data_IF_232256071354
#
_entry.id   IF_232256071354
#
_cell.length_a   1.000
_cell.length_b   1.000
_cell.length_c   1.000
_cell.angle_alpha   90.00
_cell.angle_beta   90.00
_cell.angle_gamma   90.00
#
_symmetry.space_group_name_H-M   'P 1'
#
loop_
_entity.id
_entity.type
_entity.pdbx_description
1 polymer ?
#
# COMPACT_ATOMS: atom_id res chain seq x y z
N UNK A 1 -12.78 10.55 64.99
CA UNK A 1 -12.21 10.12 63.58
C UNK A 1 -12.53 9.15 62.86
N UNK A 2 -13.27 9.82 61.37
CA UNK A 2 -13.81 8.85 60.47
C UNK A 2 -12.65 8.08 59.82
N UNK A 3 -12.27 6.98 58.99
CA UNK A 3 -11.50 6.21 58.75
C UNK A 3 -11.52 6.67 56.89
N UNK A 4 -10.36 7.19 56.45
CA UNK A 4 -9.96 7.43 55.33
C UNK A 4 -10.35 6.26 54.32
N UNK A 5 -11.05 6.15 53.68
CA UNK A 5 -10.80 4.93 52.23
C UNK A 5 -10.43 5.03 51.51
N UNK A 6 -8.93 4.56 51.16
CA UNK A 6 -7.64 5.05 50.48
C UNK A 6 -8.66 4.12 49.19
N UNK A 7 -9.72 4.44 48.34
CA UNK A 7 -9.86 4.08 46.89
C UNK A 7 -8.18 3.56 46.54
N UNK A 8 -7.88 2.45 46.44
CA UNK A 8 -6.65 2.60 45.34
C UNK A 8 -7.31 2.15 43.55
N UNK A 9 -7.19 3.84 42.84
CA UNK A 9 -7.28 3.74 41.50
C UNK A 9 -6.16 2.43 41.28
N UNK A 10 -7.36 1.18 40.69
CA UNK A 10 -6.10 -0.26 40.21
C UNK A 10 -5.91 0.79 38.71
N UNK A 11 -4.95 2.03 38.41
CA UNK A 11 -3.76 1.86 37.62
C UNK A 11 -3.69 0.53 36.86
N UNK A 12 -4.44 -0.41 35.94
CA UNK A 12 -4.22 -1.21 34.87
C UNK A 12 -2.59 -1.04 34.27
N UNK A 13 -1.90 -1.48 35.10
CA UNK A 13 -0.14 -1.90 34.84
C UNK A 13 -0.51 -2.31 33.05
N UNK A 14 -0.78 -1.57 32.36
CA UNK A 14 -1.24 -2.37 30.55
C UNK A 14 0.11 -1.90 30.20
N UNK A 15 0.84 -3.14 30.04
CA UNK A 15 2.10 -3.19 29.55
C UNK A 15 1.90 -3.36 27.58
N UNK A 16 0.94 -2.85 27.23
CA UNK A 16 0.33 -2.97 25.88
C UNK A 16 -0.31 -1.30 25.01
N UNK A 17 -0.41 -1.44 23.80
CA UNK A 17 -0.91 -0.60 23.41
C UNK A 17 -2.36 0.03 23.35
N UNK A 18 -2.85 1.25 23.97
CA UNK A 18 -4.35 0.98 24.35
C UNK A 18 -5.23 1.09 23.58
N UNK A 19 -6.55 0.90 23.59
CA UNK A 19 -7.66 0.99 22.29
C UNK A 19 -7.40 2.56 21.54
N UNK A 20 -7.25 3.57 22.65
CA UNK A 20 -7.17 4.75 21.82
C UNK A 20 -5.96 5.21 20.74
N UNK A 21 -4.29 4.63 20.74
CA UNK A 21 -3.27 4.56 20.14
C UNK A 21 -3.96 3.49 18.74
N UNK A 22 -4.52 2.19 19.05
CA UNK A 22 -4.36 1.27 18.20
C UNK A 22 -5.98 1.53 16.91
N UNK A 23 -6.38 2.86 17.77
CA UNK A 23 -7.48 3.63 16.63
C UNK A 23 -7.01 4.43 15.65
N UNK A 24 -5.89 5.52 16.48
CA UNK A 24 -5.10 6.31 15.47
C UNK A 24 -4.16 5.56 14.69
N UNK A 25 -3.62 4.86 14.99
CA UNK A 25 -2.91 3.97 13.98
C UNK A 25 -3.57 2.99 13.07
N UNK A 26 -4.33 2.87 13.25
CA UNK A 26 -5.52 2.14 12.67
C UNK A 26 -5.99 3.28 11.32
N UNK A 27 -6.59 4.68 11.82
CA UNK A 27 -6.90 5.83 10.82
C UNK A 27 -5.85 6.01 10.17
N UNK A 28 -4.33 6.40 11.00
CA UNK A 28 -3.52 6.69 10.32
C UNK A 28 -3.05 5.71 9.08
N UNK A 29 -3.10 4.48 9.27
CA UNK A 29 -3.11 3.13 8.24
C UNK A 29 -3.78 3.92 6.83
N UNK A 30 -5.29 4.03 6.99
CA UNK A 30 -6.42 4.21 6.05
C UNK A 30 -5.83 5.32 5.53
N UNK A 31 -5.62 6.36 5.73
CA UNK A 31 -5.29 7.42 5.37
C UNK A 31 -4.02 7.49 4.53
N UNK A 32 -2.69 6.47 4.95
CA UNK A 32 -1.68 6.32 4.17
C UNK A 32 -1.94 5.29 2.77
N UNK A 33 -3.05 4.74 2.94
CA UNK A 33 -3.46 3.89 1.46
C UNK A 33 -4.01 5.18 1.04
N UNK A 34 -4.78 5.62 0.77
CA UNK A 34 -5.56 7.01 0.26
C UNK A 34 -4.48 7.54 -0.43
N UNK A 35 -3.47 8.33 0.65
CA UNK A 35 -2.32 9.25 0.22
C UNK A 35 -1.46 8.40 -0.75
N UNK A 36 -1.48 7.55 -0.37
CA UNK A 36 -0.30 6.50 -1.15
C UNK A 36 -0.86 5.96 -3.03
N UNK A 37 -2.41 5.75 -2.72
CA UNK A 37 -2.79 5.92 -3.90
C UNK A 37 -3.32 6.92 -5.09
N UNK A 38 -2.77 7.99 -4.50
CA UNK A 38 -3.44 9.37 -4.89
C UNK A 38 -2.06 9.88 -5.13
N UNK A 39 -1.14 9.45 -4.71
CA UNK A 39 0.24 10.22 -5.13
C UNK A 39 0.68 9.34 -6.17
N UNK A 40 0.72 8.18 -6.41
CA UNK A 40 0.53 6.96 -7.67
C UNK A 40 -0.50 7.10 -8.60
N UNK A 41 -1.39 7.87 -8.16
CA UNK A 41 -2.49 7.99 -9.56
C UNK A 41 -1.81 9.37 -10.26
N UNK A 42 -1.44 10.23 -9.38
CA UNK A 42 -0.37 11.49 -10.12
C UNK A 42 0.99 11.04 -10.86
N UNK A 43 1.56 10.23 -10.23
CA UNK A 43 3.17 9.31 -10.91
C UNK A 43 2.60 8.70 -12.15
N UNK A 44 1.40 8.00 -12.40
CA UNK A 44 0.83 6.98 -13.26
C UNK A 44 0.32 8.09 -14.49
N UNK A 45 -0.50 9.57 -13.69
CA UNK A 45 -0.57 10.11 -15.20
C UNK A 45 0.18 10.98 -15.64
N UNK A 46 1.09 11.44 -14.95
CA UNK A 46 2.18 12.65 -15.62
C UNK A 46 3.29 11.86 -15.86
N UNK A 47 3.70 10.14 -15.59
CA UNK A 47 4.38 9.67 -16.54
C UNK A 47 4.44 9.25 -18.12
N UNK A 48 5.97 10.00 -18.39
CA UNK A 48 6.18 9.98 -20.04
C UNK A 48 6.78 8.41 -19.60
N UNK A 49 6.77 7.51 -21.13
CA UNK A 49 7.78 6.57 -21.32
C UNK A 49 9.08 7.01 -21.73
N UNK A 50 10.15 6.23 -21.70
CA UNK A 50 11.17 6.65 -22.28
C UNK A 50 11.57 5.89 -23.04
N UNK A 51 12.15 6.38 -24.75
CA UNK A 51 12.65 5.78 -25.32
C UNK A 51 13.29 4.22 -25.57
N UNK A 52 12.42 3.10 -25.94
CA UNK A 52 13.28 2.00 -25.93
C UNK A 52 14.29 1.40 -26.24
N UNK A 53 15.36 1.26 -26.08
CA UNK A 53 16.36 1.17 -26.43
C UNK A 53 16.46 -0.59 -26.76
N UNK A 54 15.43 -1.56 -26.58
CA UNK A 54 15.74 -2.61 -26.95
C UNK A 54 14.19 -3.11 -27.35
N UNK A 55 14.28 -4.14 -28.31
CA UNK A 55 13.16 -5.08 -28.56
C UNK A 55 11.83 -4.93 -27.65
N UNK A 56 12.37 -5.95 -26.24
CA UNK A 56 11.81 -6.41 -25.05
C UNK A 56 11.07 -5.02 -24.54
N UNK A 57 11.80 -4.32 -24.67
CA UNK A 57 11.44 -3.01 -23.89
C UNK A 57 10.36 -2.48 -24.72
N UNK A 58 10.59 -2.13 -25.97
CA UNK A 58 9.67 -1.79 -26.95
C UNK A 58 7.97 -2.65 -26.61
N UNK A 59 8.27 -4.03 -26.77
CA UNK A 59 7.00 -4.90 -26.16
C UNK A 59 6.47 -4.47 -25.16
N UNK A 60 7.28 -4.47 -24.06
CA UNK A 60 6.60 -4.03 -22.83
C UNK A 60 5.76 -2.70 -22.69
N UNK A 61 6.86 -1.79 -22.99
CA UNK A 61 5.89 -0.02 -23.40
C UNK A 61 5.08 -0.05 -24.07
N UNK A 62 4.30 -0.83 -25.38
CA UNK A 62 3.65 -1.30 -25.97
C UNK A 62 2.34 -1.57 -25.02
N UNK A 63 2.47 -2.13 -24.01
CA UNK A 63 1.42 -3.37 -23.26
C UNK A 63 1.04 -2.38 -22.76
N UNK A 64 2.03 -1.18 -21.61
CA UNK A 64 1.65 -0.10 -20.82
C UNK A 64 0.98 1.04 -21.54
N UNK A 65 1.22 1.09 -22.82
CA UNK A 65 0.56 2.04 -23.49
C UNK A 65 -0.74 1.56 -24.00
N UNK A 66 -0.97 0.01 -23.87
CA UNK A 66 -2.08 -0.24 -24.11
C UNK A 66 -3.36 -0.21 -23.00
N UNK A 67 -2.57 -0.38 -21.90
CA UNK A 67 -3.56 -0.70 -20.39
C UNK A 67 -3.77 1.08 -20.27
N UNK A 68 -3.24 2.04 -20.32
CA UNK A 68 -3.05 3.33 -20.52
C UNK A 68 -4.56 4.24 -21.35
N UNK A 69 -4.71 3.13 -22.73
CA UNK A 69 -5.37 3.68 -23.41
C UNK A 69 -7.24 2.76 -23.36
N UNK A 70 -6.90 1.99 -23.07
CA UNK A 70 -8.23 0.66 -22.50
C UNK A 70 -8.94 0.81 -20.81
N UNK A 71 -7.40 0.59 -20.22
CA UNK A 71 -8.00 0.71 -18.66
C UNK A 71 -8.01 2.27 -18.65
N UNK A 72 -9.46 2.18 -17.30
CA UNK A 72 -9.47 3.79 -16.69
C UNK A 72 -8.38 4.07 -15.93
N UNK A 73 -8.13 5.22 -16.22
CA UNK A 73 -6.90 5.92 -15.45
C UNK A 73 -6.62 5.24 -13.92
N UNK A 74 -8.02 5.60 -13.31
CA UNK A 74 -8.03 5.42 -12.26
C UNK A 74 -7.59 3.75 -11.38
N UNK A 75 -8.24 2.93 -12.68
CA UNK A 75 -7.63 1.25 -12.12
C UNK A 75 -6.27 1.13 -12.11
N UNK A 76 -5.67 1.57 -13.46
CA UNK A 76 -4.29 1.07 -13.83
C UNK A 76 -3.21 2.10 -12.50
N UNK A 77 -3.54 3.15 -11.85
CA UNK A 77 -3.02 4.08 -11.08
C UNK A 77 -2.74 3.21 -9.72
N UNK A 78 -4.14 2.31 -9.35
CA UNK A 78 -5.01 1.44 -8.18
C UNK A 78 -3.76 0.21 -8.58
N UNK A 79 -3.68 -0.33 -9.97
CA UNK A 79 -3.19 -1.76 -9.83
C UNK A 79 -1.12 -1.12 -10.19
N UNK A 80 -0.69 -0.04 -10.55
CA UNK A 80 0.51 0.42 -10.10
C UNK A 80 0.85 0.30 -8.62
N UNK A 81 0.01 0.77 -7.91
CA UNK A 81 0.22 0.63 -6.55
C UNK A 81 0.58 -0.47 -5.82
N UNK A 82 -0.12 -1.81 -6.27
CA UNK A 82 0.04 -3.28 -5.62
C UNK A 82 1.43 -3.03 -6.37
N UNK A 83 1.92 -3.05 -7.76
CA UNK A 83 3.23 -3.38 -7.92
C UNK A 83 4.20 -2.63 -7.22
N UNK A 84 3.78 -1.48 -6.93
CA UNK A 84 5.07 -0.62 -6.00
C UNK A 84 5.00 -1.34 -4.65
N UNK A 85 4.00 -2.43 -4.17
CA UNK A 85 4.50 -3.49 -3.04
C UNK A 85 4.90 -4.75 -3.27
N UNK A 86 5.42 -5.01 -4.53
CA UNK A 86 5.69 -5.96 -4.65
C UNK A 86 4.59 -7.01 -5.16
N UNK A 87 3.54 -6.72 -5.44
CA UNK A 87 2.30 -7.61 -6.20
C UNK A 87 2.21 -7.59 -7.70
N UNK A 88 2.67 -8.60 -8.41
CA UNK A 88 2.43 -8.27 -9.33
C UNK A 88 0.94 -8.85 -9.72
N UNK A 89 0.53 -7.98 -10.96
CA UNK A 89 -0.83 -8.59 -11.22
C UNK A 89 -0.74 -9.39 -12.24
N UNK A 90 -2.06 -9.83 -12.17
CA UNK A 90 -2.47 -11.82 -13.14
C UNK A 90 -3.07 -11.06 -14.19
N UNK A 91 -2.38 -11.31 -16.14
CA UNK A 91 -2.72 -10.92 -16.89
C UNK A 91 -3.30 -12.54 -17.26
N UNK A 92 -4.66 -12.39 -17.20
CA UNK A 92 -5.22 -13.96 -17.71
C UNK A 92 -5.68 -13.44 -19.43
N UNK A 93 -5.91 -14.49 -20.01
CA UNK A 93 -6.12 -14.78 -21.12
C UNK A 93 -6.42 -16.18 -21.31
N UNK A 94 -7.49 -16.62 -22.56
CA UNK A 94 -8.18 -17.70 -22.86
C UNK A 94 -7.20 -18.98 -23.22
N UNK A 95 -5.58 -18.34 -23.50
CA UNK A 95 -4.29 -18.92 -23.74
C UNK A 95 -3.54 -19.29 -22.60
N UNK A 96 -3.52 -19.13 -21.29
CA UNK A 96 -2.94 -18.69 -20.36
C UNK A 96 -2.96 -17.83 -19.12
N UNK A 97 -2.54 -17.60 -18.31
CA UNK A 97 -2.22 -16.77 -17.41
C UNK A 97 -0.41 -16.50 -16.96
N UNK A 98 -0.41 -14.95 -17.23
CA UNK A 98 1.16 -14.61 -16.72
C UNK A 98 0.79 -13.19 -15.57
N UNK A 99 2.14 -13.26 -15.01
CA UNK A 99 2.55 -12.22 -14.22
C UNK A 99 2.97 -11.19 -15.17
N UNK A 100 2.50 -9.64 -14.57
CA UNK A 100 2.83 -8.01 -14.94
C UNK A 100 2.78 -7.59 -13.85
N UNK A 101 4.18 -6.65 -14.13
CA UNK A 101 4.49 -5.10 -13.16
C UNK A 101 4.54 -3.83 -14.16
N UNK A 102 3.50 -2.79 -14.00
CA UNK A 102 3.31 -2.08 -14.81
C UNK A 102 4.49 -1.19 -14.65
N UNK A 103 5.12 -1.24 -13.71
CA UNK A 103 6.27 -0.72 -12.94
C UNK A 103 7.40 -0.86 -14.02
N UNK A 104 7.72 -1.84 -14.13
CA UNK A 104 9.21 -2.70 -14.88
C UNK A 104 8.70 -2.53 -16.40
N UNK A 105 7.35 -2.97 -16.62
CA UNK A 105 7.60 -2.66 -17.83
C UNK A 105 7.15 -1.24 -18.30
N UNK A 106 7.04 -0.46 -17.92
CA UNK A 106 6.91 1.10 -17.92
C UNK A 106 9.00 1.76 -18.35
N UNK A 107 9.29 0.69 -17.92
CA UNK A 107 10.66 0.67 -18.15
C UNK A 107 11.71 2.28 -17.56
N UNK A 108 10.80 2.99 -16.79
CA UNK A 108 11.17 3.87 -15.98
C UNK A 108 10.38 4.98 -16.18
N UNK A 109 10.67 6.35 -16.45
CA UNK A 109 9.75 7.55 -16.20
C UNK A 109 9.18 7.96 -14.86
N UNK A 110 8.30 8.84 -14.64
CA UNK A 110 7.88 9.20 -13.31
C UNK A 110 7.16 8.27 -12.77
N UNK A 111 6.55 7.54 -13.27
CA UNK A 111 6.16 6.07 -12.54
C UNK A 111 6.46 5.24 -11.62
N UNK A 112 8.35 5.17 -12.22
CA UNK A 112 9.21 4.31 -11.73
C UNK A 112 9.21 4.68 -9.93
N UNK A 113 8.96 6.01 -9.84
CA UNK A 113 9.23 6.63 -8.76
C UNK A 113 8.31 6.09 -7.25
N UNK A 114 6.88 5.10 -7.92
CA UNK A 114 5.68 4.60 -6.97
C UNK A 114 6.64 3.70 -5.92
N UNK A 115 7.44 3.07 -6.78
CA UNK A 115 8.21 2.06 -5.95
C UNK A 115 8.36 2.48 -4.29
N UNK A 116 8.65 3.89 -4.21
CA UNK A 116 8.96 4.58 -3.05
C UNK A 116 8.35 5.36 -1.98
N UNK A 117 6.91 5.37 -2.68
CA UNK A 117 5.85 5.98 -2.19
C UNK A 117 5.08 5.11 -0.87
N UNK A 118 5.03 3.53 -0.93
CA UNK A 118 4.14 2.92 -0.13
C UNK A 118 5.43 3.21 1.33
N UNK A 119 6.95 2.84 1.35
CA UNK A 119 7.64 3.27 2.60
C UNK A 119 7.52 4.21 3.03
N UNK A 120 7.84 5.49 2.15
CA UNK A 120 7.91 6.81 2.72
C UNK A 120 6.70 6.92 3.52
N UNK A 121 5.22 6.92 2.78
CA UNK A 121 4.13 7.16 3.52
C UNK A 121 3.78 6.52 4.57
N UNK A 122 4.21 5.12 4.79
CA UNK A 122 3.84 4.46 5.95
C UNK A 122 4.72 4.65 7.04
N UNK A 123 6.42 4.92 6.79
CA UNK A 123 6.77 5.37 7.73
C UNK A 123 6.38 6.61 8.53
N UNK A 124 5.95 7.41 7.64
CA UNK A 124 5.46 8.73 7.91
C UNK A 124 4.07 8.30 8.99
N UNK A 125 3.29 7.89 8.28
CA UNK A 125 1.99 7.29 9.04
C UNK A 125 2.29 6.55 10.32
N UNK A 126 3.68 5.58 10.77
CA UNK A 126 3.59 4.79 12.01
C UNK A 126 4.56 6.22 12.91
N UNK A 127 5.35 6.71 12.41
CA UNK A 127 5.53 8.44 13.10
C UNK A 127 4.69 9.00 13.97
N UNK A 128 3.87 9.26 12.60
CA UNK A 128 2.53 10.40 13.01
C UNK A 128 1.90 9.44 14.24
N UNK A 129 1.80 8.33 14.18
CA UNK A 129 1.34 7.29 15.28
C UNK A 129 1.54 7.63 16.48
N UNK A 130 2.23 7.08 16.51
CA UNK A 130 3.04 7.28 17.90
C UNK A 130 3.91 8.76 18.53
N UNK A 131 3.61 9.68 17.56
CA UNK A 131 4.21 10.85 17.86
C UNK A 131 2.47 11.77 18.64
N UNK A 132 1.69 11.32 18.48
CA UNK A 132 0.50 11.72 18.19
C UNK A 132 -0.18 10.85 19.87
N UNK A 133 0.64 9.93 20.31
CA UNK A 133 -0.17 9.12 20.75
C UNK A 133 1.33 9.35 22.34
N UNK A 134 0.74 8.67 23.29
CA UNK A 134 1.34 8.57 24.90
C UNK A 134 2.68 7.23 24.62
N UNK A 135 2.64 6.63 23.09
CA UNK A 135 2.74 5.35 23.22
C UNK A 135 4.03 4.88 23.09
N UNK A 136 5.07 6.14 23.60
CA UNK A 136 6.59 6.16 23.75
C UNK A 136 6.83 5.99 24.67
N UNK A 137 6.54 4.77 25.70
CA UNK A 137 7.18 4.39 27.10
C UNK A 137 8.15 3.54 26.86
N UNK A 138 8.49 2.87 25.78
CA UNK A 138 9.18 1.82 25.63
C UNK A 138 9.46 1.79 24.01
N UNK A 139 10.46 1.05 23.01
CA UNK A 139 11.15 1.16 21.78
C UNK A 139 9.76 -0.34 21.46
N UNK A 140 9.65 -1.01 22.08
CA UNK A 140 9.26 -2.07 21.33
C UNK A 140 7.62 -1.74 21.63
N UNK A 141 7.12 -0.82 22.62
CA UNK A 141 5.55 -0.34 22.56
C UNK A 141 5.18 0.79 21.06
N UNK A 142 6.16 1.44 20.91
CA UNK A 142 6.57 2.37 19.78
C UNK A 142 6.38 2.06 18.33
N UNK A 143 7.67 0.97 18.42
CA UNK A 143 7.35 -0.10 17.39
C UNK A 143 5.91 -0.99 16.79
N UNK A 144 5.59 -1.58 17.91
CA UNK A 144 4.21 -1.86 18.09
C UNK A 144 2.92 -1.27 17.55
N UNK A 145 2.95 -0.05 18.17
CA UNK A 145 1.95 0.85 17.86
C UNK A 145 1.69 1.23 16.89
N UNK A 146 3.06 1.62 16.29
CA UNK A 146 3.59 2.10 14.81
C UNK A 146 3.00 0.75 13.44
N UNK A 147 3.32 -0.24 13.46
CA UNK A 147 3.11 -1.73 13.02
C UNK A 147 1.34 -1.30 12.55
N UNK A 148 0.82 -1.22 14.24
CA UNK A 148 -1.03 -1.20 13.83
C UNK A 148 -1.42 -0.44 12.66
N UNK A 149 -0.79 0.87 12.06
CA UNK A 149 -1.18 1.20 10.81
C UNK A 149 -1.16 0.33 9.77
N UNK A 150 -1.46 -1.02 9.81
CA UNK A 150 -1.41 -2.48 9.24
C UNK A 150 -3.28 -2.62 9.20
N UNK A 151 -3.87 -2.27 10.55
CA UNK A 151 -5.29 -2.31 10.27
C UNK A 151 -5.71 -1.84 9.39
N UNK A 152 -5.89 -0.50 9.42
CA UNK A 152 -6.10 0.51 7.99
C UNK A 152 -5.81 0.33 6.59
N UNK A 153 -4.39 0.28 6.74
CA UNK A 153 -3.71 -0.02 5.68
C UNK A 153 -4.41 -1.44 4.70
N UNK A 154 -4.55 -2.34 5.46
CA UNK A 154 -4.83 -3.88 4.96
C UNK A 154 -6.50 -4.06 4.47
N UNK A 155 -7.39 -2.82 5.48
CA UNK A 155 -8.75 -2.90 5.05
C UNK A 155 -9.10 -2.43 3.50
N UNK A 156 -8.33 -1.25 3.20
CA UNK A 156 -8.73 -0.68 2.13
C UNK A 156 -7.62 -1.23 0.83
N UNK A 157 -6.24 -1.92 1.13
CA UNK A 157 -5.83 -2.67 0.29
C UNK A 157 -6.95 -4.09 -0.25
N UNK A 158 -7.17 -4.25 0.71
CA UNK A 158 -8.69 -5.34 0.53
C UNK A 158 -9.45 -4.81 -0.77
N UNK A 159 -10.32 -3.96 -0.48
CA UNK A 159 -10.91 -2.66 -1.33
C UNK A 159 -10.47 -2.48 -2.37
N UNK A 160 -9.22 -2.49 -2.35
CA UNK A 160 -9.02 -2.03 -3.79
C UNK A 160 -8.52 -3.28 -5.03
N UNK A 161 -7.94 -4.13 -4.01
CA UNK A 161 -8.00 -5.64 -4.74
C UNK A 161 -8.97 -6.11 -6.07
N UNK A 162 -10.24 -5.31 -5.64
CA UNK A 162 -11.30 -5.97 -6.30
C UNK A 162 -11.88 -4.27 -7.03
N UNK A 163 -12.03 -3.83 -7.09
CA UNK A 163 -11.97 -2.71 -7.16
C UNK A 163 -11.10 -2.58 -8.72
N UNK A 164 -10.11 -2.04 -8.28
CA UNK A 164 -9.01 -2.27 -9.66
C UNK A 164 -8.85 -3.22 -10.73
N UNK A 165 -9.51 -4.32 -10.43
CA UNK A 165 -9.57 -5.25 -11.74
C UNK A 165 -10.01 -4.96 -12.65
N UNK A 166 -9.79 -5.18 -13.73
CA UNK A 166 -10.15 -5.01 -15.29
C UNK A 166 -10.44 -5.98 -16.23
N UNK A 167 -11.51 -6.14 -16.49
CA UNK A 167 -11.69 -7.00 -17.79
C UNK A 167 -12.05 -6.66 -19.43
N UNK A 168 -11.95 -6.92 -20.19
CA UNK A 168 -11.81 -6.31 -21.64
C UNK A 168 -12.35 -7.52 -22.44
N UNK A 169 -13.20 -7.36 -23.45
CA UNK A 169 -13.71 -8.21 -24.21
C UNK A 169 -12.46 -7.23 -25.74
N UNK A 170 -11.78 -8.07 -26.49
CA UNK A 170 -11.34 -7.77 -27.91
C UNK A 170 -11.50 -8.45 -28.67
N UNK A 171 -12.05 -7.87 -29.66
CA UNK A 171 -12.00 -8.27 -30.86
C UNK A 171 -11.23 -7.95 -31.99
N UNK A 172 -10.48 -8.78 -32.78
CA UNK A 172 -9.42 -8.97 -33.91
C UNK A 172 -9.74 -9.70 -34.87
N UNK A 173 -9.48 -9.29 -35.81
CA UNK A 173 -10.12 -10.30 -37.46
C UNK A 173 -11.41 -11.00 -37.35
N UNK A 174 -12.62 -10.57 -36.74
CA UNK A 174 -13.40 -11.60 -36.14
C UNK A 174 -13.46 -12.77 -35.37
N UNK A 175 -12.59 -12.95 -34.47
CA UNK A 175 -11.80 -13.45 -33.16
C UNK A 175 -12.24 -12.70 -32.22
N UNK A 176 -13.24 -13.04 -31.47
CA UNK A 176 -13.72 -12.30 -29.94
C UNK A 176 -12.51 -13.02 -28.93
N UNK A 177 -11.98 -12.44 -27.74
CA UNK A 177 -11.22 -12.67 -26.58
C UNK A 177 -11.59 -11.80 -25.71
N UNK A 178 -11.20 -12.43 -24.43
CA UNK A 178 -11.40 -11.97 -23.63
C UNK A 178 -9.83 -11.16 -22.93
N UNK A 179 -9.40 -10.45 -22.13
CA UNK A 179 -8.21 -10.73 -21.19
C UNK A 179 -8.34 -10.28 -19.73
N UNK A 180 -8.15 -10.37 -18.70
CA UNK A 180 -8.66 -9.76 -17.66
C UNK A 180 -7.03 -9.61 -16.60
N UNK A 181 -6.98 -8.44 -16.21
CA UNK A 181 -5.54 -8.10 -15.03
C UNK A 181 -6.24 -8.03 -13.71
N UNK A 182 -5.80 -8.45 -12.83
CA UNK A 182 -6.46 -8.67 -11.73
C UNK A 182 -5.44 -8.63 -10.39
N UNK A 183 -5.35 -8.02 -9.74
CA UNK A 183 -5.08 -7.88 -8.14
C UNK A 183 -4.77 -9.70 -7.56
N UNK A 184 -3.98 -9.87 -7.02
CA UNK A 184 -4.08 -11.61 -6.58
C UNK A 184 -3.66 -11.08 -5.17
N UNK A 185 -4.73 -11.68 -4.52
CA UNK A 185 -5.32 -11.86 -2.75
C UNK A 185 -4.03 -11.95 -1.95
N UNK A 186 -3.31 -13.61 -2.57
CA UNK A 186 -2.89 -13.88 -1.20
C UNK A 186 -1.13 -13.16 -1.32
N UNK A 187 -0.68 -12.15 -2.62
CA UNK A 187 0.13 -11.15 -2.44
C UNK A 187 -0.38 -10.04 -1.60
N UNK A 188 -1.37 -9.45 -2.05
CA UNK A 188 -1.93 -8.55 -1.26
C UNK A 188 -1.79 -8.62 0.16
N UNK A 189 -2.49 -9.22 0.96
CA UNK A 189 -2.62 -9.54 2.00
C UNK A 189 -0.73 -9.63 3.06
N UNK A 190 -0.19 -10.50 1.93
CA UNK A 190 1.23 -10.78 2.65
C UNK A 190 2.40 -9.53 2.40
N UNK A 191 2.43 -8.82 1.34
CA UNK A 191 3.04 -7.83 1.10
C UNK A 191 2.50 -6.44 1.48
N UNK A 192 1.17 -6.18 0.62
CA UNK A 192 1.19 -5.06 1.04
C UNK A 192 -0.23 -4.77 2.35
N UNK A 193 -0.37 -5.54 2.36
CA UNK A 193 -1.62 -6.00 3.68
C UNK A 193 -0.76 -6.13 5.31
N UNK A 194 0.59 -6.86 5.10
CA UNK A 194 1.85 -7.12 6.31
C UNK A 194 3.04 -6.64 6.30
N UNK A 195 3.43 -6.81 5.29
CA UNK A 195 5.15 -6.88 5.75
C UNK A 195 5.32 -5.24 5.21
N UNK A 196 4.77 -4.68 4.37
CA UNK A 196 4.87 -3.33 4.34
C UNK A 196 4.46 -2.32 5.65
N UNK A 197 2.73 -2.37 6.06
CA UNK A 197 2.82 -1.62 7.34
C UNK A 197 3.44 -2.23 8.22
N UNK A 198 3.80 -3.65 8.21
CA UNK A 198 4.76 -3.68 9.98
C UNK A 198 6.48 -3.11 9.88
N UNK A 199 6.54 -3.34 8.60
CA UNK A 199 8.28 -2.93 8.48
C UNK A 199 8.17 -1.56 8.86
N UNK A 200 7.37 -0.97 7.88
CA UNK A 200 7.89 0.78 7.56
C UNK A 200 6.85 1.38 8.59
N UNK A 201 5.69 0.93 9.05
CA UNK A 201 4.91 1.67 10.27
C UNK A 201 5.89 1.54 11.57
N UNK A 202 6.44 0.21 11.71
CA UNK A 202 6.81 -0.19 12.83
C UNK A 202 8.20 0.36 12.80
N UNK A 203 8.98 0.70 11.72
CA UNK A 203 10.29 1.58 11.40
C UNK A 203 9.77 3.33 11.90
N UNK A 204 9.01 3.98 11.46
CA UNK A 204 8.27 5.33 11.92
C UNK A 204 8.03 5.60 13.36
N UNK A 205 7.25 4.67 14.28
CA UNK A 205 7.26 4.06 15.34
C UNK A 205 8.29 4.19 16.33
N UNK A 206 9.26 3.43 15.57
CA UNK A 206 10.50 3.85 16.51
C UNK A 206 11.33 4.71 16.25
N UNK A 207 11.24 5.65 15.29
CA UNK A 207 12.04 6.85 14.68
C UNK A 207 10.88 7.96 15.65
N UNK A 208 9.84 7.61 16.15
CA UNK A 208 9.33 8.91 16.65
C UNK A 208 9.35 8.78 18.28
N UNK A 209 10.00 7.57 18.88
CA UNK A 209 10.24 7.12 20.48
C UNK A 209 11.54 7.99 20.30
N UNK A 210 12.36 7.57 19.45
CA UNK A 210 14.15 8.18 19.54
C UNK A 210 13.75 9.82 19.59
N UNK A 211 13.03 10.28 18.76
CA UNK A 211 12.85 11.88 19.03
C UNK A 211 12.51 12.22 20.02
N UNK A 212 11.47 11.83 21.06
CA UNK A 212 10.64 11.80 22.18
C UNK A 212 11.58 11.86 23.31
N UNK A 213 12.81 10.99 23.41
CA UNK A 213 13.59 10.72 24.33
C UNK A 213 15.26 11.41 24.52
#
# INVERSE_FOLDING_TARGET
>A
MPPNTMRGSSRSSGTGVDARAAAVSAGAGAVAFVVSYLVTFLLWTQTTLPDPETFDQAIDQAFVQSVRDTVPSWKAAGMTLYNAHFVDLTYSTPSGSSSVNLIDAAGGGLVAFAMFVPPLVLLVAGFVSVYTTDATVDLPNAVAAGALVLVGYLLFALVGAFLFGHTESVEFFGFSGQYTLSVPLLWTVVFLGVVYPVVFGGLGGAGAYLLKD
#
